data_IF_502526324818
#
_entry.id   IF_502526324818
#
_cell.length_a   1.000
_cell.length_b   1.000
_cell.length_c   1.000
_cell.angle_alpha   90.00
_cell.angle_beta   90.00
_cell.angle_gamma   90.00
#
_symmetry.space_group_name_H-M   'P 1'
#
loop_
_entity.id
_entity.type
_entity.pdbx_description
1 polymer ?
#
# COMPACT_ATOMS: atom_id res chain seq x y z
N UNK A 1 32.66 25.11 -29.80
CA UNK A 1 33.12 24.11 -28.99
C UNK A 1 32.16 23.95 -27.96
N UNK A 2 32.00 22.61 -27.87
CA UNK A 2 32.70 21.60 -26.70
C UNK A 2 31.91 22.43 -25.30
N UNK A 3 31.39 21.34 -24.13
CA UNK A 3 31.83 20.01 -24.50
C UNK A 3 30.55 19.33 -23.31
N UNK A 4 30.12 18.31 -23.81
CA UNK A 4 29.36 17.51 -23.05
C UNK A 4 29.11 16.89 -22.05
N UNK A 5 28.94 16.53 -20.75
CA UNK A 5 28.38 15.56 -19.88
C UNK A 5 27.13 15.36 -19.11
N UNK A 6 27.08 13.98 -19.24
CA UNK A 6 27.85 12.81 -19.55
C UNK A 6 28.24 12.77 -18.32
N UNK A 7 27.16 12.37 -17.43
CA UNK A 7 27.99 11.13 -16.09
C UNK A 7 26.93 9.91 -16.32
N UNK A 8 27.46 8.48 -17.02
CA UNK A 8 27.56 7.59 -17.25
C UNK A 8 27.72 6.46 -15.74
N UNK A 9 26.77 5.68 -16.26
CA UNK A 9 26.84 4.80 -15.27
C UNK A 9 27.89 3.98 -14.58
N UNK A 10 27.17 3.72 -13.31
CA UNK A 10 27.96 2.44 -12.56
C UNK A 10 26.35 1.76 -11.39
N UNK A 11 26.02 1.04 -12.35
CA UNK A 11 24.90 -0.18 -11.50
C UNK A 11 25.39 -1.38 -11.85
N UNK A 12 26.06 -1.98 -11.65
CA UNK A 12 26.53 -3.72 -11.56
C UNK A 12 25.49 -4.21 -12.53
N UNK A 13 25.60 -4.85 -13.76
CA UNK A 13 25.70 -6.03 -14.19
C UNK A 13 26.28 -7.12 -13.59
N UNK A 14 25.79 -8.00 -12.87
CA UNK A 14 26.27 -9.18 -12.95
C UNK A 14 25.22 -9.88 -12.77
N UNK A 15 25.75 -10.78 -13.91
CA UNK A 15 24.63 -11.80 -14.77
C UNK A 15 24.79 -12.94 -14.17
N UNK A 16 23.97 -13.65 -13.32
CA UNK A 16 23.93 -15.20 -13.30
C UNK A 16 24.79 -16.33 -13.06
N UNK A 17 24.37 -16.90 -12.50
CA UNK A 17 24.98 -18.50 -12.50
C UNK A 17 26.32 -18.47 -11.42
N UNK A 18 26.57 -19.16 -10.11
CA UNK A 18 27.05 -20.26 -9.39
C UNK A 18 26.18 -20.98 -8.71
N UNK A 19 26.04 -22.19 -8.63
CA UNK A 19 25.49 -23.40 -8.29
C UNK A 19 25.37 -23.46 -6.81
N UNK A 20 24.29 -23.62 -6.35
CA UNK A 20 23.94 -24.19 -5.03
C UNK A 20 24.13 -25.83 -5.50
N UNK A 21 24.81 -26.49 -5.68
CA UNK A 21 24.93 -28.03 -5.47
C UNK A 21 24.03 -28.56 -4.14
N UNK A 22 23.39 -28.72 -4.29
CA UNK A 22 22.83 -29.66 -2.78
C UNK A 22 23.57 -31.29 -3.20
N UNK A 23 24.27 -30.69 -1.90
CA UNK A 23 25.24 -32.44 -1.87
C UNK A 23 23.74 -33.68 -2.05
N UNK A 24 23.56 -34.11 -2.73
CA UNK A 24 23.05 -35.56 -3.10
C UNK A 24 23.68 -36.50 -1.71
N UNK A 25 23.15 -36.15 -0.61
CA UNK A 25 22.34 -37.69 0.38
C UNK A 25 22.71 -39.16 -0.26
N UNK A 26 23.66 -39.47 -0.08
CA UNK A 26 23.58 -40.63 -0.34
C UNK A 26 22.15 -41.45 -0.34
N UNK A 27 21.76 -42.09 -1.02
CA UNK A 27 20.32 -43.32 -1.27
C UNK A 27 20.59 -43.68 -0.07
N UNK A 28 19.51 -43.35 0.92
CA UNK A 28 19.26 -44.42 2.65
C UNK A 28 19.00 -45.45 2.12
N UNK A 29 19.81 -46.34 2.55
CA UNK A 29 19.75 -47.98 2.59
C UNK A 29 18.60 -48.29 2.82
N UNK A 30 18.10 -48.81 1.95
CA UNK A 30 16.77 -49.69 2.18
C UNK A 30 17.29 -50.80 3.46
N UNK A 31 16.91 -50.50 4.61
CA UNK A 31 16.91 -51.03 5.98
C UNK A 31 15.50 -51.97 5.94
N UNK A 32 15.12 -52.39 5.18
CA UNK A 32 13.65 -53.24 5.01
C UNK A 32 13.60 -54.36 3.64
N UNK A 33 14.77 -55.54 4.02
CA UNK A 33 14.68 -56.71 3.48
C UNK A 33 14.10 -57.46 4.89
N UNK A 34 12.99 -57.48 4.84
CA UNK A 34 12.60 -58.57 5.89
C UNK A 34 11.32 -57.98 7.09
N UNK A 35 10.35 -57.57 6.52
CA UNK A 35 9.62 -57.99 7.46
C UNK A 35 7.90 -58.51 6.80
N UNK A 36 8.14 -59.80 7.49
CA UNK A 36 6.95 -60.37 7.08
C UNK A 36 5.74 -59.81 7.75
N UNK A 37 4.17 -59.87 6.60
CA UNK A 37 3.36 -59.65 7.11
C UNK A 37 3.01 -60.11 8.70
N UNK A 38 3.00 -59.64 9.49
CA UNK A 38 2.15 -60.18 11.01
C UNK A 38 0.72 -58.96 10.78
N UNK A 39 0.03 -59.43 10.10
CA UNK A 39 -1.58 -58.67 10.79
C UNK A 39 -1.90 -58.54 11.88
N UNK A 40 -1.90 -57.58 12.71
CA UNK A 40 -2.06 -57.48 14.00
C UNK A 40 -3.91 -57.60 14.12
N UNK A 41 -4.36 -58.63 14.46
CA UNK A 41 -5.88 -58.69 14.98
C UNK A 41 -5.60 -57.51 15.77
N UNK A 42 -7.21 -56.74 15.64
CA UNK A 42 -7.53 -55.28 16.19
C UNK A 42 -7.61 -55.66 17.68
N UNK A 43 -7.06 -55.43 18.72
CA UNK A 43 -7.51 -55.34 20.44
C UNK A 43 -9.05 -55.00 20.78
N UNK A 44 -9.79 -55.38 21.30
CA UNK A 44 -11.16 -54.38 21.46
C UNK A 44 -10.84 -53.70 22.25
N UNK A 45 -11.80 -52.46 21.37
CA UNK A 45 -12.02 -51.00 21.41
C UNK A 45 -12.46 -50.75 23.15
N UNK A 46 -11.82 -49.76 24.13
CA UNK A 46 -12.60 -49.54 25.19
C UNK A 46 -13.73 -49.06 24.95
N UNK A 47 -14.73 -49.31 26.04
CA UNK A 47 -15.79 -48.49 25.21
C UNK A 47 -16.57 -46.78 25.77
N UNK A 48 -15.41 -46.51 26.48
CA UNK A 48 -15.57 -45.09 26.59
C UNK A 48 -14.22 -43.86 26.32
N UNK A 49 -13.42 -44.40 25.83
CA UNK A 49 -12.69 -43.07 24.88
C UNK A 49 -13.19 -41.69 24.30
N UNK A 50 -12.82 -40.64 24.89
CA UNK A 50 -13.18 -39.71 23.98
C UNK A 50 -13.62 -39.70 22.40
N UNK A 51 -14.84 -39.60 21.94
CA UNK A 51 -14.99 -39.21 20.26
C UNK A 51 -13.72 -38.49 19.59
N UNK A 52 -12.75 -39.53 19.16
CA UNK A 52 -11.90 -38.91 18.13
C UNK A 52 -12.56 -38.14 16.64
N UNK A 53 -12.44 -36.91 16.73
CA UNK A 53 -13.06 -36.02 15.49
C UNK A 53 -12.85 -36.55 14.25
N UNK A 54 -13.53 -36.74 13.73
CA UNK A 54 -13.33 -37.71 12.13
C UNK A 54 -13.06 -36.48 10.96
N UNK A 55 -12.29 -37.21 10.45
CA UNK A 55 -11.13 -36.69 9.48
C UNK A 55 -11.93 -35.93 8.91
N UNK A 56 -12.92 -35.55 8.57
CA UNK A 56 -14.07 -34.68 7.63
C UNK A 56 -13.90 -33.40 8.78
N UNK A 57 -13.97 -33.43 9.96
CA UNK A 57 -13.71 -32.14 10.64
C UNK A 57 -12.72 -31.67 10.99
N UNK A 58 -11.68 -32.33 10.83
CA UNK A 58 -10.17 -31.86 11.43
C UNK A 58 -10.08 -31.36 9.69
N UNK A 59 -10.51 -31.73 8.13
CA UNK A 59 -10.18 -31.52 7.16
C UNK A 59 -10.82 -29.69 7.11
N UNK A 60 -11.77 -29.56 7.81
CA UNK A 60 -12.71 -28.59 7.46
C UNK A 60 -11.73 -27.58 8.71
N UNK A 61 -11.28 -28.31 9.73
CA UNK A 61 -10.37 -26.84 10.14
C UNK A 61 -9.00 -26.50 9.57
N UNK A 62 -8.68 -27.32 8.57
CA UNK A 62 -7.34 -26.86 7.67
C UNK A 62 -8.19 -26.09 6.18
N UNK A 63 -8.97 -26.25 6.38
CA UNK A 63 -9.44 -25.37 4.82
C UNK A 63 -9.71 -24.10 4.44
N UNK A 64 -9.88 -23.64 6.23
CA UNK A 64 -9.41 -22.05 5.98
C UNK A 64 -7.93 -21.47 5.89
N UNK A 65 -7.43 -20.76 5.33
CA UNK A 65 -6.30 -20.24 5.41
C UNK A 65 -5.55 -19.41 6.95
N UNK A 66 -5.02 -20.64 7.90
CA UNK A 66 -5.08 -20.14 9.13
C UNK A 66 -3.91 -18.73 9.31
N UNK A 67 -3.88 -18.12 9.98
CA UNK A 67 -3.55 -16.84 9.85
C UNK A 67 -1.94 -17.29 10.50
N UNK A 68 -0.61 -17.27 9.61
CA UNK A 68 0.56 -17.47 10.25
C UNK A 68 1.14 -16.48 10.94
N UNK A 69 0.35 -15.29 11.73
CA UNK A 69 1.05 -14.40 12.61
C UNK A 69 0.26 -12.99 11.86
N UNK A 70 0.59 -11.89 12.54
CA UNK A 70 1.01 -10.97 12.57
C UNK A 70 1.39 -10.41 10.78
N UNK A 71 2.68 -10.51 11.12
CA UNK A 71 3.36 -10.40 9.70
C UNK A 71 3.86 -10.83 9.01
N UNK A 72 3.31 -12.40 8.58
CA UNK A 72 3.10 -13.16 7.64
C UNK A 72 1.78 -12.66 6.47
N UNK A 73 0.64 -12.28 7.64
CA UNK A 73 -0.74 -11.83 6.98
C UNK A 73 -0.17 -10.11 6.46
N UNK A 74 0.44 -9.52 7.11
CA UNK A 74 0.71 -8.19 6.49
C UNK A 74 1.66 -8.58 5.54
N UNK A 75 2.80 -9.56 5.37
CA UNK A 75 3.61 -9.58 4.08
C UNK A 75 2.60 -10.31 2.99
N UNK A 76 1.76 -11.28 3.24
CA UNK A 76 0.49 -11.44 1.76
C UNK A 76 0.04 -10.59 1.46
N UNK A 77 -0.14 -9.48 2.48
CA UNK A 77 -1.40 -8.56 1.72
C UNK A 77 -0.93 -7.46 0.66
N UNK A 78 0.63 -7.35 1.59
CA UNK A 78 1.77 -6.51 0.32
C UNK A 78 2.15 -7.09 -0.79
N UNK A 79 2.27 -8.06 -0.76
CA UNK A 79 2.35 -9.16 -1.83
C UNK A 79 1.35 -9.01 -2.82
N UNK A 80 -0.30 -9.43 -2.69
CA UNK A 80 -1.19 -9.54 -3.45
C UNK A 80 -1.04 -7.72 -3.88
N UNK A 81 -0.77 -6.40 -3.12
CA UNK A 81 -1.14 -5.03 -3.03
C UNK A 81 0.14 -5.10 -4.23
N UNK A 82 1.56 -5.39 -4.35
CA UNK A 82 2.82 -5.46 -5.33
C UNK A 82 2.00 -5.86 -6.40
N UNK A 83 1.56 -6.73 -6.60
CA UNK A 83 0.96 -7.82 -7.72
C UNK A 83 -0.46 -7.36 -8.62
N UNK A 84 -1.39 -6.46 -7.80
CA UNK A 84 -2.72 -5.51 -8.03
C UNK A 84 -1.76 -4.46 -8.92
N UNK A 85 -0.87 -3.63 -7.95
CA UNK A 85 -0.14 -2.24 -8.85
C UNK A 85 0.64 -2.73 -10.14
N UNK A 86 1.21 -3.66 -10.01
CA UNK A 86 2.09 -4.02 -11.48
C UNK A 86 0.57 -4.43 -12.85
N UNK A 87 0.11 -5.32 -12.20
CA UNK A 87 -1.00 -5.19 -13.34
C UNK A 87 -1.48 -3.79 -13.79
N UNK A 88 -2.39 -2.90 -12.82
CA UNK A 88 -2.91 -1.97 -13.04
C UNK A 88 -2.49 -0.71 -13.49
N UNK A 89 -1.01 -0.71 -13.14
CA UNK A 89 -0.12 -0.10 -14.03
C UNK A 89 -0.10 -0.44 -15.65
N UNK A 90 0.04 -1.25 -15.52
CA UNK A 90 -0.19 -1.31 -17.52
C UNK A 90 -1.60 -1.65 -17.70
N UNK A 91 -3.07 -1.31 -17.15
CA UNK A 91 -3.94 -1.13 -18.00
C UNK A 91 -3.77 -0.44 -18.61
N UNK A 92 -4.03 -0.14 -20.15
CA UNK A 92 -4.29 0.68 -21.34
C UNK A 92 -5.16 2.09 -20.66
N UNK A 93 -6.30 1.87 -19.89
CA UNK A 93 -6.88 3.05 -19.85
C UNK A 93 -6.70 3.88 -18.74
N UNK A 94 -6.22 3.05 -17.56
CA UNK A 94 -4.91 3.38 -16.59
C UNK A 94 -3.87 4.30 -16.71
N UNK A 95 -3.85 4.18 -18.02
CA UNK A 95 -1.97 5.27 -19.08
C UNK A 95 -2.54 5.97 -19.41
N UNK A 96 -3.65 6.01 -20.54
CA UNK A 96 -4.39 6.85 -20.78
C UNK A 96 -4.83 8.08 -20.04
N UNK A 97 -5.82 7.62 -18.78
CA UNK A 97 -6.05 8.33 -17.87
C UNK A 97 -4.87 9.20 -17.30
N UNK A 98 -3.93 8.97 -16.95
CA UNK A 98 -2.96 9.47 -15.95
C UNK A 98 -2.21 10.71 -17.45
N UNK A 99 -2.01 10.11 -18.61
CA UNK A 99 -0.97 10.92 -19.65
C UNK A 99 -2.21 12.19 -19.81
N UNK A 100 -3.37 11.87 -20.10
CA UNK A 100 -4.61 12.86 -20.72
C UNK A 100 -4.58 14.04 -18.98
N UNK A 101 -4.41 13.38 -17.51
CA UNK A 101 -4.00 14.18 -16.83
C UNK A 101 -2.92 15.33 -16.52
N UNK A 102 -1.88 14.62 -16.89
CA UNK A 102 -0.67 15.05 -17.30
C UNK A 102 -0.47 16.27 -18.49
N UNK A 103 -1.45 16.20 -19.49
CA UNK A 103 -1.66 16.91 -20.39
C UNK A 103 -2.35 18.45 -19.95
N UNK A 104 -2.76 18.65 -18.85
CA UNK A 104 -3.50 19.48 -18.43
C UNK A 104 -2.84 20.96 -18.60
N UNK A 105 -3.03 21.86 -18.92
CA UNK A 105 -2.54 23.23 -19.00
C UNK A 105 -2.83 24.36 -17.48
N UNK A 106 -3.92 23.52 -16.70
CA UNK A 106 -3.79 24.57 -15.63
C UNK A 106 -4.10 23.88 -14.51
N UNK A 107 -3.67 24.23 -12.76
CA UNK A 107 -3.70 23.34 -12.09
C UNK A 107 -5.05 22.80 -11.85
N UNK A 108 -5.74 23.66 -11.73
CA UNK A 108 -7.22 23.29 -11.90
C UNK A 108 -7.91 21.54 -12.14
N UNK A 109 -7.49 22.37 -13.54
CA UNK A 109 -7.62 21.30 -14.63
C UNK A 109 -7.10 19.85 -14.22
N UNK A 110 -6.04 19.93 -14.07
CA UNK A 110 -4.57 18.79 -13.53
C UNK A 110 -5.41 18.16 -12.25
N UNK A 111 -5.74 19.06 -11.41
CA UNK A 111 -6.80 18.09 -10.10
C UNK A 111 -7.86 17.35 -10.35
N UNK A 112 -8.89 17.75 -11.45
CA UNK A 112 -9.66 17.20 -11.76
C UNK A 112 -9.53 16.12 -12.83
N UNK A 113 -8.76 16.20 -13.83
CA UNK A 113 -8.24 14.95 -14.73
C UNK A 113 -7.71 13.86 -13.61
N UNK A 114 -6.70 13.99 -12.46
CA UNK A 114 -5.98 13.39 -11.50
C UNK A 114 -7.34 12.87 -10.24
N UNK A 115 -8.54 13.29 -10.22
CA UNK A 115 -9.43 12.75 -9.49
C UNK A 115 -10.19 11.75 -10.32
N UNK A 116 -10.41 11.76 -11.86
CA UNK A 116 -10.24 11.00 -12.65
C UNK A 116 -9.69 9.13 -12.67
N UNK A 117 -8.67 10.08 -12.51
CA UNK A 117 -7.23 9.21 -12.89
C UNK A 117 -7.41 8.12 -11.69
N UNK A 118 -7.60 8.48 -10.75
CA UNK A 118 -7.70 7.97 -9.38
C UNK A 118 -8.80 6.75 -9.30
N UNK A 119 -10.08 7.64 -9.77
CA UNK A 119 -11.21 6.53 -9.85
C UNK A 119 -10.95 5.60 -10.66
N UNK A 120 -10.74 5.73 -12.01
CA UNK A 120 -10.18 4.68 -12.93
C UNK A 120 -9.39 3.80 -12.17
N UNK A 121 -8.00 4.17 -11.72
CA UNK A 121 -6.59 3.18 -10.80
C UNK A 121 -7.29 2.86 -10.24
N UNK A 122 -8.30 3.45 -9.11
CA UNK A 122 -8.49 2.14 -7.80
C UNK A 122 -9.71 1.34 -8.61
N UNK A 123 -10.55 1.77 -9.57
CA UNK A 123 -11.75 1.06 -9.82
C UNK A 123 -11.29 -0.32 -10.25
N UNK A 124 -10.22 -0.31 -11.30
CA UNK A 124 -9.45 -1.26 -11.85
C UNK A 124 -8.82 -2.16 -10.83
N UNK A 125 -8.20 -1.59 -9.99
CA UNK A 125 -7.33 -2.65 -8.95
C UNK A 125 -8.73 -3.17 -8.31
N UNK A 126 -9.42 -2.57 -7.52
CA UNK A 126 -10.46 -3.15 -6.68
C UNK A 126 -11.08 -4.39 -7.63
N UNK A 127 -11.29 -4.28 -8.97
CA UNK A 127 -12.14 -5.29 -9.97
C UNK A 127 -10.97 -6.39 -10.00
N UNK A 128 -9.60 -6.33 -9.95
CA UNK A 128 -8.60 -7.56 -9.62
C UNK A 128 -8.73 -8.05 -8.28
N UNK A 129 -9.06 -7.77 -7.50
CA UNK A 129 -8.64 -7.39 -5.89
C UNK A 129 -9.66 -8.74 -5.88
N UNK A 130 -9.15 -10.07 -4.89
CA UNK A 130 -10.55 -11.25 -5.14
C UNK A 130 -10.74 -10.49 -3.37
N UNK A 131 -10.01 -9.94 -2.66
CA UNK A 131 -9.93 -10.38 -0.74
C UNK A 131 -11.08 -8.74 -0.80
N UNK A 132 -11.94 -9.03 0.25
CA UNK A 132 -12.73 -8.54 1.12
C UNK A 132 -12.15 -7.11 1.85
N UNK A 133 -10.70 -7.28 2.40
CA UNK A 133 -9.90 -6.54 3.21
C UNK A 133 -9.08 -5.51 2.39
N UNK A 134 -8.46 -6.09 0.67
CA UNK A 134 -7.54 -5.34 0.19
C UNK A 134 -8.79 -4.43 -0.68
N UNK A 135 -9.69 -4.87 -0.99
CA UNK A 135 -11.47 -3.63 -1.55
C UNK A 135 -10.99 -2.64 -0.49
N UNK A 136 -12.00 -2.93 0.72
CA UNK A 136 -11.65 -1.94 2.17
C UNK A 136 -10.47 -0.91 1.95
N UNK A 137 -9.08 -1.75 1.97
CA UNK A 137 -7.94 -0.69 2.23
C UNK A 137 -7.83 0.15 0.73
N UNK A 138 -8.07 -0.20 -0.29
CA UNK A 138 -8.01 0.64 -1.37
C UNK A 138 -9.30 1.48 -1.24
N UNK A 139 -9.91 1.51 -0.98
CA UNK A 139 -10.76 2.75 -0.92
C UNK A 139 -10.59 3.89 -0.20
N UNK A 140 -9.97 3.19 1.33
CA UNK A 140 -9.36 4.17 2.05
C UNK A 140 -7.91 5.28 1.05
N UNK A 141 -7.47 4.31 0.36
CA UNK A 141 -5.82 5.03 -0.29
C UNK A 141 -6.47 5.88 -1.47
N UNK A 142 -7.87 5.29 -1.88
CA UNK A 142 -8.37 6.43 -3.07
C UNK A 142 -9.15 7.28 -2.28
N UNK A 143 -9.53 7.80 -1.13
CA UNK A 143 -10.35 8.83 -0.35
C UNK A 143 -9.07 9.63 -0.29
N UNK A 144 -7.93 9.01 0.48
CA UNK A 144 -5.96 9.58 0.94
C UNK A 144 -6.30 10.33 -0.81
N UNK A 145 -5.84 9.59 -1.70
CA UNK A 145 -4.98 10.21 -2.78
C UNK A 145 -6.46 11.63 -3.60
N UNK A 146 -7.65 11.24 -2.99
CA UNK A 146 -8.36 12.50 -3.76
C UNK A 146 -7.95 13.37 -2.73
N UNK A 147 -8.32 13.62 -1.57
CA UNK A 147 -8.03 14.46 -0.50
C UNK A 147 -6.71 15.19 -0.64
N UNK A 148 -5.23 14.98 -1.44
CA UNK A 148 -4.76 15.32 -1.59
C UNK A 148 -4.49 16.14 -2.20
N UNK A 149 -5.32 16.29 -3.67
CA UNK A 149 -6.13 16.87 -4.29
C UNK A 149 -6.63 18.60 -4.01
N UNK A 150 -7.46 18.35 -2.82
CA UNK A 150 -8.41 19.65 -2.10
C UNK A 150 -7.24 20.45 -1.74
N UNK A 151 -7.87 21.48 -2.13
CA UNK A 151 -6.92 22.97 -2.26
C UNK A 151 -7.65 23.44 -0.79
N UNK A 152 -6.70 24.11 0.04
CA UNK A 152 -6.96 24.95 1.41
C UNK A 152 -7.75 26.04 0.72
N UNK A 153 -8.89 26.53 0.99
CA UNK A 153 -9.88 27.44 1.02
C UNK A 153 -9.14 29.10 1.58
N UNK A 154 -8.52 29.78 0.78
CA UNK A 154 -7.38 30.89 0.93
C UNK A 154 -8.92 31.88 1.07
N UNK A 155 -10.24 31.98 0.33
CA UNK A 155 -10.93 32.77 1.21
C UNK A 155 -11.77 32.22 1.91
N UNK A 156 -12.37 32.74 2.81
CA UNK A 156 -13.92 32.70 3.90
C UNK A 156 -14.96 32.49 2.93
N UNK A 157 -15.80 31.57 3.32
CA UNK A 157 -16.63 31.38 2.68
C UNK A 157 -17.61 32.78 3.26
N UNK A 158 -18.27 34.14 2.63
CA UNK A 158 -18.88 34.94 2.58
C UNK A 158 -19.97 34.67 3.57
N UNK A 159 -20.41 34.71 4.91
CA UNK A 159 -21.14 34.88 5.66
C UNK A 159 -22.39 35.05 4.86
N UNK A 160 -23.47 34.50 4.84
CA UNK A 160 -24.85 35.15 4.18
C UNK A 160 -25.20 35.99 5.29
N UNK A 161 -24.82 35.99 6.55
CA UNK A 161 -25.63 36.96 7.51
C UNK A 161 -25.33 38.67 6.70
N UNK A 162 -26.49 39.17 6.14
CA UNK A 162 -26.73 40.41 5.92
C UNK A 162 -25.86 41.72 6.94
N UNK A 163 -25.05 42.22 7.08
CA UNK A 163 -24.91 42.98 8.17
C UNK A 163 -25.99 43.93 8.19
N UNK A 164 -26.05 43.84 9.31
CA UNK A 164 -26.81 44.95 10.14
C UNK A 164 -26.11 46.30 10.33
N UNK A 165 -26.45 47.52 9.80
CA UNK A 165 -26.11 48.71 9.77
C UNK A 165 -25.84 49.26 10.59
N UNK A 166 -24.83 49.07 11.85
CA UNK A 166 -24.51 49.96 12.84
C UNK A 166 -24.67 51.69 12.56
N UNK A 167 -24.79 52.15 12.88
CA UNK A 167 -25.42 53.75 12.71
C UNK A 167 -23.74 54.50 13.60
N UNK A 168 -23.66 55.51 12.63
CA UNK A 168 -22.13 56.10 12.60
C UNK A 168 -22.19 57.02 13.67
N UNK A 169 -20.95 56.79 14.93
CA UNK A 169 -20.97 56.95 15.96
C UNK A 169 -19.43 57.05 16.19
N UNK A 170 -18.69 57.81 16.17
CA UNK A 170 -17.14 58.09 16.85
C UNK A 170 -15.83 57.33 16.78
N UNK A 171 -15.12 57.84 16.10
CA UNK A 171 -13.38 57.58 15.65
C UNK A 171 -13.16 57.16 17.49
N UNK A 172 -12.84 55.63 17.33
CA UNK A 172 -11.77 55.14 18.06
C UNK A 172 -10.17 55.60 18.51
N UNK A 173 -9.41 56.13 19.23
CA UNK A 173 -8.27 56.74 19.39
C UNK A 173 -7.08 55.85 18.92
N UNK A 174 -6.27 56.93 17.82
CA UNK A 174 -4.83 56.01 17.50
C UNK A 174 -4.42 55.36 18.73
N UNK A 175 -3.97 53.85 18.88
CA UNK A 175 -3.25 52.84 20.02
C UNK A 175 -1.76 53.21 19.58
N UNK A 176 -0.69 53.38 19.75
CA UNK A 176 0.51 53.75 19.33
C UNK A 176 1.57 52.35 18.69
N UNK A 177 2.24 52.71 17.86
CA UNK A 177 2.75 51.30 16.84
C UNK A 177 3.94 50.51 17.70
N UNK A 178 3.77 49.42 18.06
CA UNK A 178 4.51 48.75 18.70
C UNK A 178 5.57 48.42 17.80
N UNK A 179 7.27 47.97 18.07
CA UNK A 179 8.24 48.57 17.47
C UNK A 179 8.76 47.09 16.86
N UNK A 180 8.78 46.91 15.63
CA UNK A 180 9.50 45.55 15.24
C UNK A 180 11.18 45.54 15.74
N UNK A 181 10.88 44.43 16.51
CA UNK A 181 12.11 43.50 17.25
C UNK A 181 13.15 43.13 15.99
N UNK A 182 13.97 43.56 15.31
CA UNK A 182 14.76 42.95 14.40
C UNK A 182 15.59 42.07 15.34
N UNK A 183 15.89 40.66 15.60
CA UNK A 183 16.42 39.58 15.98
C UNK A 183 17.57 39.46 14.33
N UNK A 184 18.51 40.07 14.81
CA UNK A 184 19.69 39.58 13.61
C UNK A 184 20.52 38.66 14.59
N UNK A 185 20.31 37.30 13.28
CA UNK A 185 20.25 36.15 13.53
C UNK A 185 21.93 35.81 13.03
N UNK A 186 23.19 35.89 13.82
CA UNK A 186 24.66 35.47 13.56
C UNK A 186 24.99 34.71 12.92
N UNK A 187 25.32 34.16 11.52
CA UNK A 187 26.03 33.41 10.72
C UNK A 187 27.31 33.31 11.00
N UNK A 188 27.73 32.08 11.73
CA UNK A 188 28.87 31.82 12.10
C UNK A 188 29.18 30.53 10.84
N UNK A 189 29.92 31.16 9.93
CA UNK A 189 30.87 30.14 9.07
C UNK A 189 31.90 29.35 9.58
N UNK A 190 31.73 27.94 9.78
CA UNK A 190 33.00 27.53 9.75
C UNK A 190 33.45 26.12 8.81
N UNK A 191 34.44 27.17 8.74
CA UNK A 191 35.38 25.53 7.56
C UNK A 191 35.56 24.59 7.63
#
# INVERSE_FOLDING_TARGET
MRIYGLIVSTALIGVALLLHGQDAAPPSVDLYEGQEQFEPTPPPLPPNGPELPEISELDQTFSKPRSLGKEADAARVHIEWRQLKNRTVNDPQVQAAKAYAQAARTDLEKRNRLRNYYNIYYERMSALATTPEIKLALEGLKSSHQGLLTQPRVRPTPDTSTPTPTPSGTSPPKKPADKQKKKKEKRHKRF
#
